data_IF_159167780713
#
_entry.id   IF_159167780713
#
_cell.length_a   1.000
_cell.length_b   1.000
_cell.length_c   1.000
_cell.angle_alpha   90.00
_cell.angle_beta   90.00
_cell.angle_gamma   90.00
#
_symmetry.space_group_name_H-M   'P 1'
#
loop_
_entity.id
_entity.type
_entity.pdbx_description
1 polymer ?
#
# COMPACT_ATOMS: atom_id res chain seq x y z
N UNK A 1 9.04 -4.00 -14.19
CA UNK A 1 8.06 -4.14 -12.93
C UNK A 1 8.17 -2.73 -12.10
N UNK A 2 9.93 -3.05 -11.75
CA UNK A 2 9.99 -1.59 -10.73
C UNK A 2 9.05 -0.13 -11.00
N UNK A 3 8.65 0.45 -12.42
CA UNK A 3 8.03 1.45 -12.20
C UNK A 3 6.27 1.38 -11.73
N UNK A 4 5.93 0.24 -11.73
CA UNK A 4 4.41 0.35 -10.85
C UNK A 4 4.68 0.06 -9.26
N UNK A 5 5.65 -0.37 -9.11
CA UNK A 5 6.35 -0.36 -7.40
C UNK A 5 6.41 1.30 -7.21
N UNK A 6 6.88 2.17 -7.89
CA UNK A 6 7.27 3.25 -7.59
C UNK A 6 6.02 4.39 -7.98
N UNK A 7 5.17 3.61 -8.68
CA UNK A 7 3.94 4.52 -8.74
C UNK A 7 2.87 4.33 -7.54
N UNK A 8 3.06 2.94 -7.10
CA UNK A 8 2.13 2.55 -6.10
C UNK A 8 2.77 3.28 -4.34
N UNK A 9 4.05 3.54 -4.54
CA UNK A 9 4.73 4.20 -3.72
C UNK A 9 3.82 5.64 -3.27
N UNK A 10 4.35 6.03 -4.78
CA UNK A 10 4.18 7.33 -4.94
C UNK A 10 2.32 8.18 -4.26
N UNK A 11 1.76 6.99 -4.92
CA UNK A 11 0.46 7.27 -4.77
C UNK A 11 -0.18 7.09 -2.81
N UNK A 12 0.46 6.20 -2.16
CA UNK A 12 0.07 5.74 -0.92
C UNK A 12 0.63 7.04 -0.32
N UNK A 13 2.32 7.91 -0.86
CA UNK A 13 2.64 8.93 0.15
C UNK A 13 2.11 9.99 0.05
N UNK A 14 1.24 9.74 -1.11
CA UNK A 14 0.52 11.65 -1.66
C UNK A 14 -0.86 10.96 -0.97
N UNK A 15 -1.51 9.95 -0.37
CA UNK A 15 -2.67 9.81 0.09
C UNK A 15 -3.81 9.58 -1.12
N UNK A 16 -3.30 9.47 -2.57
CA UNK A 16 -3.93 9.36 -3.62
C UNK A 16 -5.07 7.63 -3.51
N UNK A 17 -4.83 6.81 -3.11
CA UNK A 17 -4.65 5.56 -2.41
C UNK A 17 -4.66 4.59 -1.27
N UNK A 18 -5.55 4.71 -0.14
CA UNK A 18 -5.09 4.10 1.11
C UNK A 18 -5.81 2.67 1.11
N UNK A 19 -6.22 1.74 0.37
CA UNK A 19 -6.45 0.51 -0.03
C UNK A 19 -6.21 0.04 -0.92
N UNK A 20 -6.11 -1.30 -0.26
CA UNK A 20 -5.49 -2.49 -1.58
C UNK A 20 -5.93 -2.58 -2.85
N UNK A 21 -7.84 -2.61 -2.76
CA UNK A 21 -8.33 -2.62 -3.96
C UNK A 21 -8.08 -1.90 -4.70
N UNK A 22 -8.11 -0.26 -4.79
CA UNK A 22 -7.56 0.67 -5.12
C UNK A 22 -6.30 1.08 -5.99
N UNK A 23 -4.99 -0.05 -5.27
CA UNK A 23 -4.03 0.15 -5.37
C UNK A 23 -3.60 -0.93 -6.87
N UNK A 24 -4.73 -1.94 -6.57
CA UNK A 24 -4.92 -2.83 -7.92
C UNK A 24 -5.63 -2.00 -9.46
N UNK A 25 -6.42 -1.51 -8.97
CA UNK A 25 -6.94 -0.65 -10.21
C UNK A 25 -6.36 0.33 -10.77
N UNK A 26 -5.27 1.11 -10.13
CA UNK A 26 -4.21 1.89 -10.24
C UNK A 26 -3.18 1.19 -10.74
N UNK A 27 -2.52 0.13 -10.42
CA UNK A 27 -1.10 -0.11 -10.31
C UNK A 27 -1.18 -1.94 -11.43
N UNK A 28 -2.42 -1.87 -11.61
CA UNK A 28 -2.50 -3.18 -12.58
C UNK A 28 -1.83 -4.56 -11.28
N UNK A 29 -1.35 -4.33 -10.58
CA UNK A 29 -0.39 -5.19 -9.53
C UNK A 29 -1.38 -6.37 -8.83
N UNK A 30 -1.16 -7.01 -8.62
CA UNK A 30 -1.88 -7.70 -7.92
C UNK A 30 -2.48 -7.93 -6.31
N UNK A 31 -3.40 -8.34 -5.25
CA UNK A 31 -3.10 -7.96 -4.63
C UNK A 31 -1.98 -8.46 -3.12
N UNK A 32 -1.20 -9.84 -3.64
CA UNK A 32 -0.42 -9.96 -2.94
C UNK A 32 1.08 -9.20 -2.78
N UNK A 33 1.29 -8.75 -4.23
CA UNK A 33 1.90 -7.79 -4.74
C UNK A 33 2.16 -6.38 -4.36
N UNK A 34 1.24 -6.33 -4.24
CA UNK A 34 1.02 -4.95 -3.08
C UNK A 34 1.56 -5.21 -1.88
N UNK A 35 0.52 -6.35 -0.78
CA UNK A 35 0.94 -6.06 0.10
C UNK A 35 2.14 -6.70 0.33
N UNK A 36 2.82 -7.62 -0.14
CA UNK A 36 4.54 -7.70 -0.01
C UNK A 36 5.03 -6.87 0.00
N UNK A 37 4.62 -5.89 -1.05
CA UNK A 37 5.72 -4.27 -1.00
C UNK A 37 5.79 -3.52 0.02
N UNK A 38 3.56 -3.14 0.37
CA UNK A 38 3.93 -2.43 1.48
C UNK A 38 4.51 -3.23 2.84
N UNK A 39 4.74 -4.35 3.07
CA UNK A 39 5.13 -5.09 4.24
C UNK A 39 6.60 -4.55 4.12
N UNK A 40 7.39 -4.82 2.93
CA UNK A 40 8.41 -4.28 2.80
C UNK A 40 9.04 -2.93 3.11
N UNK A 41 8.19 -2.01 2.94
CA UNK A 41 8.02 -0.64 3.60
C UNK A 41 7.98 -0.24 4.46
N UNK A 42 8.52 -0.28 5.65
CA UNK A 42 7.98 0.54 6.87
C UNK A 42 7.00 1.44 6.97
N UNK A 43 7.79 2.55 6.06
CA UNK A 43 6.74 3.49 5.77
C UNK A 43 5.84 3.67 5.34
N UNK A 44 5.40 2.68 4.46
CA UNK A 44 4.26 2.90 4.06
C UNK A 44 3.12 1.94 4.72
N UNK A 45 1.48 2.98 4.51
CA UNK A 45 0.64 1.86 5.29
C UNK A 45 -0.90 1.87 3.99
N UNK A 46 -1.13 0.28 4.18
CA UNK A 46 -2.48 0.29 3.08
C UNK A 46 -3.62 0.03 4.08
N UNK A 47 -4.72 -0.41 3.57
CA UNK A 47 -5.81 -0.92 4.03
C UNK A 47 -6.32 -1.86 3.48
N UNK A 48 -6.14 -3.08 4.28
CA UNK A 48 -6.68 -4.38 3.23
C UNK A 48 -8.11 -4.40 3.77
N UNK A 49 -8.90 -4.67 3.27
CA UNK A 49 -10.66 -5.01 2.58
C UNK A 49 -10.88 -5.96 2.79
N UNK A 50 -10.36 -6.49 2.84
CA UNK A 50 -11.04 -8.03 2.45
C UNK A 50 -10.60 -8.72 4.10
N UNK A 51 -9.50 -8.10 4.38
CA UNK A 51 -9.42 -8.45 6.65
C UNK A 51 -9.59 -7.72 7.24
N UNK A 52 -10.09 -6.74 6.81
CA UNK A 52 -10.77 -5.19 7.58
C UNK A 52 -9.07 -4.65 8.41
N UNK A 53 -8.13 -4.77 7.84
CA UNK A 53 -6.87 -4.74 8.81
C UNK A 53 -6.20 -3.56 8.04
N UNK A 54 -5.70 -2.71 8.56
CA UNK A 54 -3.95 -1.88 8.27
C UNK A 54 -2.83 -2.68 8.41
N UNK A 55 -2.55 -2.93 6.60
CA UNK A 55 -0.60 -3.17 6.93
C UNK A 55 0.01 -2.34 7.21
N UNK A 56 1.08 -2.22 8.08
CA UNK A 56 1.85 -1.71 8.72
C UNK A 56 1.00 -0.86 9.50
N UNK A 57 -0.24 -0.51 9.97
CA UNK A 57 -0.73 0.26 11.51
C UNK A 57 0.19 0.90 12.22
N UNK A 58 1.19 0.02 12.38
CA UNK A 58 2.46 0.40 13.44
C UNK A 58 3.47 1.20 12.88
N UNK A 59 3.08 2.59 11.63
CA UNK A 59 4.16 3.05 11.29
C UNK A 59 4.35 4.47 12.39
N UNK A 60 4.59 4.39 13.25
CA UNK A 60 5.35 4.72 14.75
C UNK A 60 4.79 6.72 14.62
N UNK A 61 3.77 7.11 14.17
CA UNK A 61 2.91 8.24 14.39
C UNK A 61 3.16 8.99 15.58
N UNK A 62 3.82 9.02 16.31
CA UNK A 62 4.25 9.58 17.58
C UNK A 62 3.12 10.64 16.99
N UNK A 63 1.89 11.16 17.99
CA UNK A 63 1.31 12.32 18.19
C UNK A 63 1.54 13.52 17.92
#
# INVERSE_FOLDING_TARGET
MEKQYEILQSLIEKMEIVTVGSAVSKTHLNRKEIIDFVRSQKSLRIFDEEKQKWINENVDGHC
#
